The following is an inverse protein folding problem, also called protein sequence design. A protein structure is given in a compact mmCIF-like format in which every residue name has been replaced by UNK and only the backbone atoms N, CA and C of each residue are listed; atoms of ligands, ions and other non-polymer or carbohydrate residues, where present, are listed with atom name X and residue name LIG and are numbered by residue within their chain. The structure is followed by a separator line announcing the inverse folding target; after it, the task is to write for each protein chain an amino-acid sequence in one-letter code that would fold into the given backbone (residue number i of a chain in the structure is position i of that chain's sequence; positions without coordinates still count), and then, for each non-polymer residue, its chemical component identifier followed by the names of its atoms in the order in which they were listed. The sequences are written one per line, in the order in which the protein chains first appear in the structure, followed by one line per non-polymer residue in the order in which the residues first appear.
data_IF_278960340581
#
_entry.id   IF_278960340581
#
_cell.length_a   1.000
_cell.length_b   1.000
_cell.length_c   1.000
_cell.angle_alpha   90.00
_cell.angle_beta   90.00
_cell.angle_gamma   90.00
#
_symmetry.space_group_name_H-M   'P 1'
#
loop_
_entity.id
_entity.type
_entity.pdbx_description
1 polymer ?
#
# COMPACT_ATOMS: atom_id res chain seq x y z
N UNK A 1 -0.75 -7.01 -4.89
CA UNK A 1 0.19 -5.71 -3.28
C UNK A 1 -1.26 -6.35 -2.09
N UNK A 2 -2.70 -6.34 -2.11
CA UNK A 2 -3.55 -6.44 -1.38
C UNK A 2 -2.94 -7.75 -0.16
N UNK A 3 -2.98 -9.01 -0.41
CA UNK A 3 -2.37 -9.88 -0.22
C UNK A 3 -0.91 -9.99 0.77
N UNK A 4 0.06 -8.92 -0.16
CA UNK A 4 1.38 -8.54 0.74
C UNK A 4 0.72 -8.03 1.94
N UNK A 5 -0.13 -6.74 1.86
CA UNK A 5 -0.39 -6.02 3.06
C UNK A 5 -0.94 -6.32 4.42
N UNK A 6 -1.84 -7.29 4.03
CA UNK A 6 -2.61 -8.17 4.75
C UNK A 6 -1.46 -9.10 5.53
N UNK A 7 -0.50 -9.67 5.12
CA UNK A 7 0.25 -10.45 5.66
C UNK A 7 1.20 -9.55 6.11
N UNK A 8 1.89 -8.89 5.69
CA UNK A 8 2.47 -7.90 6.68
C UNK A 8 1.95 -7.07 7.62
N UNK A 9 0.35 -6.79 7.68
CA UNK A 9 -0.13 -6.57 8.99
C UNK A 9 -0.13 -7.32 10.07
N UNK A 10 -0.17 -8.88 9.43
CA UNK A 10 -0.63 -9.97 10.37
C UNK A 10 0.61 -10.16 10.99
N UNK A 11 1.52 -9.72 10.54
CA UNK A 11 2.97 -10.35 10.99
C UNK A 11 3.76 -8.97 12.07
N UNK A 12 3.25 -7.70 11.14
CA UNK A 12 3.73 -6.62 13.04
C UNK A 12 2.69 -6.48 14.09
N UNK A 13 1.34 -7.15 13.66
CA UNK A 13 0.43 -7.37 14.90
C UNK A 13 1.06 -8.52 15.91
N UNK A 14 1.37 -9.88 15.08
CA UNK A 14 2.19 -10.46 16.14
C UNK A 14 3.57 -10.20 16.58
N UNK A 15 4.12 -8.71 16.58
CA UNK A 15 5.49 -8.66 16.98
C UNK A 15 6.35 -8.64 16.47
N UNK A 16 6.09 -9.09 15.00
CA UNK A 16 7.50 -9.55 14.05
C UNK A 16 7.32 -7.99 13.19
N UNK A 17 9.21 -7.99 13.30
CA UNK A 17 9.42 -6.50 12.36
C UNK A 17 9.63 -7.11 11.07
N UNK A 18 9.08 -6.27 9.86
CA UNK A 18 9.09 -6.30 8.53
C UNK A 18 10.09 -5.54 8.14
N UNK A 19 10.98 -6.08 7.12
CA UNK A 19 11.62 -4.92 6.23
C UNK A 19 10.58 -4.17 4.91
N UNK A 20 10.54 -3.08 5.15
CA UNK A 20 9.81 -2.14 3.98
C UNK A 20 10.54 -1.32 3.59
N UNK A 21 11.86 -1.97 3.17
CA UNK A 21 12.98 -1.93 1.59
C UNK A 21 12.42 -1.58 0.36
N UNK A 22 12.29 -0.61 -0.34
CA UNK A 22 11.84 -0.37 -1.84
C UNK A 22 10.25 -0.09 -1.71
N UNK A 23 8.91 0.04 -0.63
CA UNK A 23 8.41 0.23 -0.68
C UNK A 23 7.54 1.18 -1.53
N UNK A 24 8.52 2.76 -1.04
CA UNK A 24 8.36 4.22 -1.57
C UNK A 24 8.74 3.51 -3.03
N UNK A 25 9.62 3.30 -3.06
CA UNK A 25 10.14 2.87 -4.92
C UNK A 25 8.54 2.51 -5.39
N UNK A 26 8.67 1.20 -5.16
CA UNK A 26 6.92 0.59 -5.62
C UNK A 26 5.64 1.21 -5.70
N UNK A 27 5.78 2.37 -4.81
CA UNK A 27 4.73 3.50 -4.66
C UNK A 27 4.71 4.70 -5.68
N UNK A 28 5.95 5.07 -6.08
CA UNK A 28 6.30 6.20 -7.12
C UNK A 28 5.85 5.33 -8.49
N UNK A 29 6.30 4.01 -8.59
CA UNK A 29 6.29 3.18 -9.91
C UNK A 29 4.66 3.06 -10.29
N UNK A 30 3.88 2.83 -8.99
CA UNK A 30 2.18 2.76 -9.09
C UNK A 30 1.86 4.19 -9.29
N UNK A 31 2.57 5.07 -8.63
CA UNK A 31 1.78 6.25 -9.36
C UNK A 31 2.23 7.23 -10.50
N UNK A 32 3.18 6.64 -11.09
CA UNK A 32 3.44 7.16 -12.01
C UNK A 32 2.78 6.10 -13.31
N UNK A 33 2.46 4.91 -13.16
CA UNK A 33 1.81 4.46 -13.96
C UNK A 33 0.15 4.72 -14.11
N UNK A 34 -0.45 5.12 -12.63
CA UNK A 34 -1.67 6.11 -13.08
C UNK A 34 -1.18 7.23 -13.37
N UNK A 35 -0.67 8.04 -13.36
CA UNK A 35 -0.60 8.97 -14.31
C UNK A 35 -0.26 9.40 -15.39
N UNK A 36 0.41 7.99 -15.92
CA UNK A 36 -0.10 8.15 -17.72
C UNK A 36 -1.07 7.57 -18.11
N UNK A 37 -2.36 7.30 -17.38
CA UNK A 37 -3.22 7.08 -17.81
C UNK A 37 -4.09 7.74 -18.27
N UNK A 38 -5.29 7.15 -19.62
CA UNK A 38 -6.31 8.12 -20.05
C UNK A 38 -7.23 8.39 -18.37
N UNK A 39 -8.18 9.55 -18.39
CA UNK A 39 -8.73 9.55 -17.17
C UNK A 39 -10.10 8.70 -16.97
N UNK A 40 -10.42 8.13 -18.53
CA UNK A 40 -11.47 6.97 -18.40
C UNK A 40 -10.94 5.64 -18.14
N UNK A 41 -9.53 5.36 -17.93
CA UNK A 41 -8.59 4.07 -17.56
C UNK A 41 -8.39 4.08 -16.04
N UNK A 42 -7.94 5.75 -15.98
CA UNK A 42 -7.41 5.65 -14.42
C UNK A 42 -8.93 6.02 -13.41
N UNK A 43 -9.98 6.25 -13.69
CA UNK A 43 -11.66 6.95 -13.07
C UNK A 43 -11.81 5.22 -12.17
N UNK A 44 -12.23 4.31 -13.05
CA UNK A 44 -12.31 2.97 -12.49
C UNK A 44 -11.14 2.15 -11.49
N UNK A 45 -9.86 2.71 -11.20
CA UNK A 45 -8.94 2.33 -10.48
C UNK A 45 -9.34 3.17 -9.13
N UNK A 46 -9.87 4.01 -9.20
CA UNK A 46 -10.44 4.77 -7.60
C UNK A 46 -10.44 4.20 -6.52
N UNK A 47 -11.40 3.29 -6.61
CA UNK A 47 -12.13 2.18 -5.45
C UNK A 47 -11.23 1.44 -4.46
N UNK A 48 -10.26 0.66 -5.73
CA UNK A 48 -8.83 -0.59 -5.47
C UNK A 48 -7.90 0.71 -5.09
N UNK A 49 -7.83 2.23 -5.28
CA UNK A 49 -6.34 2.76 -4.97
C UNK A 49 -6.76 3.60 -3.93
N UNK A 50 -8.40 4.07 -3.57
CA UNK A 50 -8.30 3.76 -2.01
C UNK A 50 -8.46 2.93 -1.27
N UNK A 51 -8.49 1.94 -1.13
CA UNK A 51 -8.23 0.42 -0.38
C UNK A 51 -7.10 -0.09 -0.18
N UNK A 52 -6.35 0.18 -1.52
CA UNK A 52 -4.86 0.08 -1.12
C UNK A 52 -4.01 1.38 -0.07
N UNK A 53 -4.23 2.54 -0.33
CA UNK A 53 -4.05 3.31 0.33
C UNK A 53 -4.67 3.49 2.33
N UNK A 54 -5.82 3.19 2.19
CA UNK A 54 -6.29 2.56 3.73
C UNK A 54 -5.67 1.24 4.58
N UNK A 55 -5.02 0.31 3.61
CA UNK A 55 -3.96 -0.52 3.95
C UNK A 55 -3.01 -0.39 4.15
N UNK A 56 -2.35 0.44 3.49
CA UNK A 56 -0.93 1.36 3.61
C UNK A 56 -0.77 2.26 5.24
N UNK A 57 -1.88 2.85 5.49
CA UNK A 57 -2.19 3.65 6.66
C UNK A 57 -2.47 2.70 7.78
N UNK A 58 -3.18 1.55 7.20
CA UNK A 58 -3.27 0.42 8.94
C UNK A 58 -1.88 0.14 8.85
N UNK A 59 -1.13 -0.12 8.19
CA UNK A 59 0.11 -1.14 8.31
C UNK A 59 1.19 0.20 8.98
N UNK A 60 1.16 0.98 8.61
CA UNK A 60 2.05 2.39 9.44
C UNK A 60 1.97 2.95 10.46
N UNK A 61 0.48 2.90 10.96
CA UNK A 61 -0.22 2.85 12.28
C UNK A 61 0.53 1.80 12.97
N UNK A 62 0.04 0.42 12.59
CA UNK A 62 0.85 -0.42 13.71
C UNK A 62 2.39 -0.59 14.13
N UNK A 63 3.28 -0.16 12.74
CA UNK A 63 4.54 -0.15 12.97
C UNK A 63 4.92 1.11 14.06
N UNK A 64 3.97 1.82 14.22
CA UNK A 64 4.34 3.22 14.69
C UNK A 64 4.51 2.63 16.44
N UNK A 65 5.30 2.21 17.32
CA UNK A 65 5.41 1.92 18.72
C UNK A 65 4.37 2.76 19.88
N UNK A 66 3.29 1.97 20.42
CA UNK A 66 2.32 2.86 21.12
C UNK A 66 3.08 2.75 22.47
#
# INVERSE_FOLDING_TARGET
MHGTLLLARALVESGRQIDLTGLDAGAAALCAAIATLPPESARPLRPALLELLAQVEGLGAALTPR
#
